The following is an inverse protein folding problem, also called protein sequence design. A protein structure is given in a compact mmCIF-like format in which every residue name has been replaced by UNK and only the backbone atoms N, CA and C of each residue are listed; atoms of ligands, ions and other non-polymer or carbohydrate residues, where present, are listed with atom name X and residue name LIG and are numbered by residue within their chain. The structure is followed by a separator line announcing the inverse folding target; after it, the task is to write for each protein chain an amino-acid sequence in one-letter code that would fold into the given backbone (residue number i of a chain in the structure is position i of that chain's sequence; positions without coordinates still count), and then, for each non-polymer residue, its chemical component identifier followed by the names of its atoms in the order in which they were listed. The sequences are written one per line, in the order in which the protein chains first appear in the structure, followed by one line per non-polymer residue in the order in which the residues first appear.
data_IF_196867428500
#
_entry.id   IF_196867428500
#
_cell.length_a   1.000
_cell.length_b   1.000
_cell.length_c   1.000
_cell.angle_alpha   90.00
_cell.angle_beta   90.00
_cell.angle_gamma   90.00
#
_symmetry.space_group_name_H-M   'P 1'
#
loop_
_entity.id
_entity.type
_entity.pdbx_description
1 polymer ?
#
# COMPACT_ATOMS: atom_id res chain seq x y z
N UNK A 1 -10.37 -5.25 -22.68
CA UNK A 1 -9.06 -4.00 -23.22
C UNK A 1 -9.91 -2.46 -23.03
N UNK A 2 -10.11 -2.31 -22.06
CA UNK A 2 -9.82 -0.36 -22.09
C UNK A 2 -8.55 -0.09 -22.32
N UNK A 3 -8.57 0.14 -23.71
CA UNK A 3 -7.59 0.96 -23.44
C UNK A 3 -7.93 2.51 -22.99
N UNK A 4 -7.07 3.16 -22.62
CA UNK A 4 -6.83 4.26 -21.94
C UNK A 4 -6.72 4.51 -20.37
N UNK A 5 -6.67 3.90 -20.17
CA UNK A 5 -5.80 4.15 -18.85
C UNK A 5 -4.66 5.13 -19.07
N UNK A 6 -4.96 6.51 -19.37
CA UNK A 6 -4.08 7.20 -18.70
C UNK A 6 -3.81 7.57 -17.39
N UNK A 7 -2.40 6.79 -17.25
CA UNK A 7 -1.43 6.84 -16.12
C UNK A 7 -1.67 8.23 -15.31
N UNK A 8 -1.81 8.33 -14.12
CA UNK A 8 -1.48 9.63 -13.37
C UNK A 8 0.54 9.72 -13.78
N UNK A 9 1.20 10.68 -14.28
CA UNK A 9 2.27 10.47 -13.86
C UNK A 9 2.04 11.04 -12.13
N UNK A 10 1.87 10.18 -11.43
CA UNK A 10 2.28 9.82 -9.98
C UNK A 10 3.26 9.71 -9.01
N UNK A 11 4.47 9.47 -10.15
CA UNK A 11 5.90 8.90 -9.57
C UNK A 11 6.59 9.62 -10.53
N UNK A 12 7.18 10.93 -10.32
CA UNK A 12 8.58 11.23 -11.20
C UNK A 12 9.32 9.93 -10.66
N UNK A 13 10.41 10.01 -11.43
CA UNK A 13 12.01 9.01 -11.32
C UNK A 13 12.22 9.11 -10.04
N UNK A 14 12.24 10.69 -9.70
CA UNK A 14 12.57 11.33 -8.43
C UNK A 14 12.56 10.03 -7.19
N UNK A 15 10.60 10.36 -7.27
CA UNK A 15 10.03 9.33 -5.98
C UNK A 15 10.26 8.07 -6.20
N UNK A 16 10.44 7.64 -7.07
CA UNK A 16 10.83 6.32 -7.81
C UNK A 16 12.05 5.63 -6.68
N UNK A 17 13.44 7.06 -6.65
CA UNK A 17 14.36 6.89 -6.48
C UNK A 17 14.52 6.86 -4.88
N UNK A 18 14.05 7.78 -4.47
CA UNK A 18 13.34 8.17 -2.91
C UNK A 18 13.03 6.88 -2.36
N UNK A 19 11.63 6.26 -2.77
CA UNK A 19 10.97 5.29 -2.17
C UNK A 19 12.17 3.72 -2.67
N UNK A 20 13.19 3.80 -3.40
CA UNK A 20 13.76 2.92 -3.54
C UNK A 20 15.03 3.24 -2.34
N UNK A 21 15.50 4.63 -2.04
CA UNK A 21 16.06 4.63 -0.80
C UNK A 21 15.52 4.15 0.45
N UNK A 22 14.48 4.26 0.73
CA UNK A 22 13.56 4.10 1.73
C UNK A 22 13.72 2.12 2.21
N UNK A 23 14.36 1.31 2.39
CA UNK A 23 14.55 0.13 2.51
C UNK A 23 13.28 -0.75 3.28
N UNK A 24 13.00 0.40 4.36
CA UNK A 24 11.71 -0.33 5.24
C UNK A 24 10.75 -0.39 4.37
N UNK A 25 10.26 0.68 4.01
CA UNK A 25 9.02 0.42 2.56
C UNK A 25 9.28 -0.12 1.30
N UNK A 26 10.04 -0.29 0.80
CA UNK A 26 10.74 -0.97 -0.20
C UNK A 26 10.31 -2.28 0.14
N UNK A 27 10.95 -2.83 0.91
CA UNK A 27 10.37 -4.31 1.87
C UNK A 27 9.28 -4.52 1.85
N UNK A 28 8.25 -3.75 2.22
CA UNK A 28 6.86 -4.06 2.50
C UNK A 28 6.49 -4.18 1.22
N UNK A 29 6.67 -3.12 0.47
CA UNK A 29 6.28 -2.92 -1.09
C UNK A 29 6.55 -4.37 -1.93
N UNK A 30 7.49 -4.85 -2.08
CA UNK A 30 8.05 -5.95 -2.43
C UNK A 30 7.30 -7.06 -1.79
N UNK A 31 7.51 -7.17 -0.18
CA UNK A 31 6.81 -8.25 -0.09
C UNK A 31 5.08 -8.17 -0.50
N UNK A 32 4.42 -7.51 -0.65
CA UNK A 32 3.09 -7.50 -1.21
C UNK A 32 2.72 -7.11 -2.53
N UNK A 33 3.86 -6.85 -3.80
CA UNK A 33 3.55 -7.10 -4.55
C UNK A 33 4.87 -8.61 -5.61
N UNK A 34 5.15 -9.26 -4.48
CA UNK A 34 5.54 -10.59 -5.08
C UNK A 34 4.48 -11.35 -5.20
N UNK A 35 4.35 -12.31 -6.55
CA UNK A 35 3.21 -12.82 -7.22
C UNK A 35 3.58 -14.25 -6.37
N UNK A 36 2.50 -14.89 -6.14
CA UNK A 36 2.38 -16.18 -5.60
C UNK A 36 3.62 -17.58 -6.56
N UNK A 37 2.76 -17.28 -8.07
CA UNK A 37 3.88 -17.60 -8.95
C UNK A 37 5.54 -18.03 -9.25
N UNK A 38 5.78 -16.65 -8.48
CA UNK A 38 7.45 -16.91 -8.36
C UNK A 38 7.93 -16.86 -6.72
N UNK A 39 7.01 -18.03 -6.53
CA UNK A 39 7.54 -18.74 -5.17
C UNK A 39 7.31 -18.11 -3.74
N UNK A 40 6.91 -16.61 -3.59
CA UNK A 40 6.37 -16.06 -2.58
C UNK A 40 7.31 -15.67 -2.02
N UNK A 41 7.11 -14.22 -1.07
CA UNK A 41 8.16 -13.35 -0.25
C UNK A 41 9.07 -14.19 -0.22
N UNK A 42 10.70 -13.68 -0.20
CA UNK A 42 11.79 -14.55 -0.27
C UNK A 42 12.63 -13.00 0.87
N UNK A 43 13.05 -12.57 1.96
CA UNK A 43 13.80 -11.60 2.45
C UNK A 43 15.17 -11.81 1.80
N UNK A 44 15.56 -13.22 1.20
CA UNK A 44 16.70 -12.81 0.55
C UNK A 44 16.98 -12.85 -0.57
N UNK A 45 15.91 -12.63 -1.37
CA UNK A 45 15.37 -12.35 -2.75
C UNK A 45 15.95 -10.99 -3.25
N UNK A 46 14.87 -10.33 -1.88
CA UNK A 46 15.03 -8.95 -1.84
C UNK A 46 16.45 -8.25 -1.58
N UNK A 47 17.14 -8.77 -0.54
CA UNK A 47 18.53 -8.52 -0.09
C UNK A 47 19.73 -8.53 -1.09
N UNK A 48 19.21 -9.79 -2.09
CA UNK A 48 20.49 -10.45 -2.88
C UNK A 48 20.41 -9.59 -4.09
N UNK A 49 19.33 -8.46 -4.12
CA UNK A 49 19.34 -7.48 -5.38
C UNK A 49 19.95 -6.08 -5.20
N UNK A 50 21.58 -5.90 -5.63
CA UNK A 50 22.27 -4.92 -5.50
C UNK A 50 22.33 -3.95 -5.50
N UNK A 51 20.66 -3.61 -6.19
CA UNK A 51 19.77 -2.43 -6.21
C UNK A 51 19.13 -2.22 -5.09
N UNK A 52 18.01 -3.15 -4.51
CA UNK A 52 17.26 -3.09 -3.72
C UNK A 52 15.89 -1.99 -4.65
N UNK A 53 16.29 -2.27 -5.82
CA UNK A 53 14.95 -1.07 -6.81
C UNK A 53 13.74 -1.91 -6.91
N UNK A 54 12.59 -1.63 -6.66
CA UNK A 54 11.39 -2.01 -6.76
C UNK A 54 11.05 -1.65 -8.23
N UNK A 55 10.78 -3.10 -9.24
CA UNK A 55 10.47 -2.57 -10.44
C UNK A 55 8.56 -1.77 -10.89
N UNK A 56 8.59 -1.10 -12.09
CA UNK A 56 7.42 -0.67 -12.20
C UNK A 56 6.03 -0.96 -11.97
N UNK A 57 5.99 -2.42 -11.92
CA UNK A 57 4.79 -3.38 -11.84
C UNK A 57 4.37 -3.07 -10.48
N UNK A 58 5.81 -3.48 -9.53
CA UNK A 58 5.42 -3.57 -8.02
C UNK A 58 5.11 -1.74 -7.34
N UNK A 59 5.57 -1.43 -8.01
CA UNK A 59 5.02 0.37 -7.88
C UNK A 59 3.42 0.25 -7.95
N UNK A 60 3.31 -0.09 -8.82
CA UNK A 60 1.65 -0.24 -9.71
C UNK A 60 1.27 -0.78 -8.72
N UNK A 61 1.32 -2.00 -8.20
CA UNK A 61 0.63 -2.65 -7.75
C UNK A 61 0.67 -2.04 -6.14
N UNK A 62 1.37 -1.42 -5.42
CA UNK A 62 1.78 -1.06 -4.33
C UNK A 62 0.72 0.34 -4.28
N UNK A 63 0.31 1.32 -5.37
CA UNK A 63 -0.09 2.75 -5.91
C UNK A 63 -1.57 2.18 -6.08
N UNK A 64 -1.80 1.11 -6.75
CA UNK A 64 -3.09 0.30 -6.94
C UNK A 64 -4.41 -0.41 -6.37
N UNK A 65 -3.12 -1.00 -5.56
CA UNK A 65 -3.81 -2.33 -4.94
C UNK A 65 -4.14 -1.93 -3.41
N UNK A 66 -4.99 -2.41 -2.63
CA UNK A 66 -5.56 -2.43 -1.33
C UNK A 66 -4.83 -1.51 -0.40
N UNK A 67 -3.57 -1.67 -0.51
CA UNK A 67 -2.31 -1.32 0.62
C UNK A 67 -1.79 0.19 0.03
N UNK A 68 -2.70 0.62 -1.13
CA UNK A 68 -2.41 2.10 -1.84
C UNK A 68 -2.55 3.18 -0.68
N UNK A 69 -3.64 3.28 -0.26
CA UNK A 69 -3.74 4.43 0.95
C UNK A 69 -2.59 4.09 2.04
N UNK A 70 -2.45 3.20 2.59
CA UNK A 70 -1.37 2.91 3.48
C UNK A 70 -0.31 3.37 2.74
N UNK A 71 0.67 2.99 1.96
CA UNK A 71 1.88 3.18 1.46
C UNK A 71 2.09 5.20 0.77
N UNK A 72 1.09 5.42 0.47
CA UNK A 72 1.06 6.58 -0.16
C UNK A 72 1.03 7.68 1.23
N UNK A 73 0.35 7.76 2.22
CA UNK A 73 0.29 8.10 2.81
C UNK A 73 1.76 7.80 3.80
N UNK A 74 2.33 7.02 3.78
CA UNK A 74 4.08 7.07 4.15
C UNK A 74 4.61 6.94 3.20
N UNK A 75 4.65 7.31 2.54
CA UNK A 75 5.68 7.95 1.05
C UNK A 75 5.67 9.48 1.41
N UNK A 76 4.42 10.14 1.97
CA UNK A 76 4.44 11.36 1.95
C UNK A 76 4.88 12.22 2.88
N UNK A 77 5.20 11.31 4.35
CA UNK A 77 5.67 11.30 5.79
C UNK A 77 7.03 11.03 5.28
N UNK A 78 7.39 10.21 4.85
CA UNK A 78 9.16 10.41 4.52
C UNK A 78 9.97 11.20 3.48
N UNK A 79 8.81 11.61 2.37
CA UNK A 79 8.97 12.77 1.76
C UNK A 79 9.32 14.09 2.33
N UNK A 80 9.11 14.34 3.81
CA UNK A 80 8.96 15.79 4.56
C UNK A 80 10.41 15.76 5.04
N UNK A 81 10.75 14.21 5.38
CA UNK A 81 12.34 13.84 6.43
C UNK A 81 13.13 13.79 5.28
N UNK A 82 13.07 13.39 4.18
CA UNK A 82 13.90 13.17 3.22
C UNK A 82 14.58 14.52 2.87
N UNK A 83 13.30 15.47 2.33
CA UNK A 83 13.41 17.14 1.70
C UNK A 83 14.78 17.68 3.59
N UNK A 84 14.10 17.50 4.58
CA UNK A 84 14.81 18.18 6.00
C UNK A 84 16.35 17.38 5.35
N UNK A 85 16.20 16.01 5.10
CA UNK A 85 17.63 16.17 4.98
C UNK A 85 18.47 16.75 3.99
N UNK A 86 17.96 16.18 2.87
CA UNK A 86 19.08 17.40 1.92
C UNK A 86 19.18 18.33 1.97
N UNK A 87 18.15 19.45 2.59
CA UNK A 87 18.18 20.79 2.90
C UNK A 87 19.17 20.77 4.42
N UNK A 88 19.80 20.06 5.18
CA UNK A 88 20.67 20.05 6.03
C UNK A 88 22.15 19.46 5.21
N UNK A 89 21.84 18.60 4.45
CA UNK A 89 23.25 18.36 3.69
C UNK A 89 23.74 19.17 2.96
N UNK A 90 22.98 20.01 2.41
CA UNK A 90 22.98 21.42 1.41
C UNK A 90 23.35 22.41 2.36
N UNK A 91 23.01 22.65 3.68
CA UNK A 91 23.79 23.87 4.20
C UNK A 91 25.31 23.40 5.07
N UNK A 92 25.66 21.79 5.10
CA UNK A 92 26.50 21.60 5.96
C UNK A 92 28.12 21.47 4.28
N UNK A 93 27.13 21.82 3.21
CA UNK A 93 28.40 21.98 1.68
C UNK A 93 28.07 22.78 0.94
N UNK A 94 29.50 23.85 1.19
CA UNK A 94 29.52 25.19 0.83
C UNK A 94 29.92 25.03 -0.68
N UNK A 95 30.26 23.67 -1.34
CA UNK A 95 30.31 23.73 -2.97
C UNK A 95 28.75 23.55 -3.52
N UNK A 96 27.69 22.74 -2.77
CA UNK A 96 26.04 22.62 -3.01
C UNK A 96 25.68 23.70 -2.68
N UNK A 97 26.13 24.83 -2.18
CA UNK A 97 25.81 26.32 -1.83
C UNK A 97 25.55 27.11 -3.24
N UNK A 98 26.83 27.20 -3.65
CA UNK A 98 26.64 27.54 -4.89
C UNK A 98 25.78 27.05 -6.45
N UNK A 99 25.19 26.14 -6.33
CA UNK A 99 24.49 25.20 -7.18
C UNK A 99 23.36 25.59 -7.04
N UNK A 100 22.58 25.96 -5.63
CA UNK A 100 21.07 25.82 -5.63
C UNK A 100 20.00 26.60 -6.10
N UNK A 101 21.10 27.82 -7.40
CA UNK A 101 20.20 29.17 -7.81
C UNK A 101 18.69 28.33 -8.97
N UNK A 102 18.98 26.88 -9.06
CA UNK A 102 17.91 26.22 -9.68
C UNK A 102 16.92 25.51 -9.05
N UNK A 103 17.20 25.06 -7.67
CA UNK A 103 16.12 24.23 -7.13
C UNK A 103 15.31 24.64 -6.93
N UNK A 104 14.00 23.77 -6.54
CA UNK A 104 12.82 24.15 -6.13
C UNK A 104 12.59 24.78 -5.00
N UNK A 105 11.52 26.33 -5.07
CA UNK A 105 11.46 27.26 -3.80
C UNK A 105 10.93 26.10 -2.97
N UNK A 106 10.56 25.07 -3.07
CA UNK A 106 9.83 24.71 -1.73
C UNK A 106 10.88 23.58 -1.01
N UNK A 107 12.21 23.54 -1.42
CA UNK A 107 13.23 22.70 -0.70
C UNK A 107 14.30 23.56 -0.50
N UNK A 108 13.65 24.92 -0.12
CA UNK A 108 14.71 25.61 0.19
C UNK A 108 14.03 25.81 1.96
N UNK A 109 14.21 24.95 2.92
CA UNK A 109 14.31 25.54 4.42
C UNK A 109 15.09 26.58 4.95
N UNK A 110 14.31 27.43 5.75
CA UNK A 110 14.84 28.49 6.66
C UNK A 110 15.83 28.24 7.04
N UNK A 111 17.12 28.45 7.15
CA UNK A 111 18.64 28.53 8.11
C UNK A 111 18.06 28.04 9.56
N UNK A 112 17.45 28.77 9.98
CA UNK A 112 16.73 28.60 11.28
C UNK A 112 15.83 27.04 11.24
N UNK A 113 15.41 26.72 10.65
CA UNK A 113 14.95 25.46 10.64
C UNK A 113 16.17 24.27 10.24
N UNK A 114 17.44 24.55 9.35
CA UNK A 114 17.80 23.37 9.39
C UNK A 114 19.04 23.34 10.98
N UNK A 115 19.31 24.33 11.71
CA UNK A 115 19.95 24.29 12.40
C UNK A 115 19.22 23.67 13.70
N UNK A 116 18.12 23.65 13.28
CA UNK A 116 17.02 23.13 14.62
C UNK A 116 16.78 21.72 14.50
N UNK A 117 17.13 20.91 13.69
CA UNK A 117 17.66 19.59 13.67
C UNK A 117 18.63 18.71 12.63
N UNK A 118 19.97 19.01 13.63
CA UNK A 118 20.93 18.39 13.41
C UNK A 118 20.69 16.55 13.18
N UNK A 119 21.82 16.45 11.89
CA UNK A 119 21.42 15.11 11.09
C UNK A 119 21.33 14.20 12.35
N UNK A 120 21.19 13.51 13.77
CA UNK A 120 21.03 12.77 14.59
C UNK A 120 19.94 12.87 15.07
N UNK A 121 19.36 13.89 14.91
CA UNK A 121 17.99 14.25 15.35
C UNK A 121 16.69 13.69 13.98
N UNK A 122 17.03 14.45 12.51
CA UNK A 122 16.57 13.68 11.59
C UNK A 122 16.46 12.10 11.35
N UNK A 123 17.65 11.59 11.83
CA UNK A 123 17.68 10.16 12.21
C UNK A 123 16.80 9.50 13.20
N UNK A 124 16.86 10.01 13.98
CA UNK A 124 15.83 9.62 15.13
C UNK A 124 14.14 9.85 14.86
N UNK A 125 14.06 10.42 14.16
CA UNK A 125 12.42 10.77 13.37
C UNK A 125 12.60 9.59 12.59
N UNK A 126 13.37 9.41 11.55
CA UNK A 126 13.36 8.06 10.76
C UNK A 126 13.01 6.79 11.08
N UNK A 127 13.55 6.77 12.16
CA UNK A 127 13.72 5.37 12.65
C UNK A 127 12.00 5.33 13.45
N UNK A 128 11.93 6.22 14.33
CA UNK A 128 10.32 6.44 14.65
C UNK A 128 9.77 6.06 13.22
N UNK A 129 9.98 6.93 12.32
CA UNK A 129 8.71 6.25 11.15
C UNK A 129 9.07 5.16 10.84
N UNK A 130 10.11 4.41 10.52
CA UNK A 130 10.32 2.88 10.10
C UNK A 130 9.70 2.12 11.49
N UNK A 131 9.86 2.75 12.56
CA UNK A 131 8.85 1.49 13.63
C UNK A 131 7.63 1.65 13.44
N UNK A 132 7.00 2.89 13.11
CA UNK A 132 5.45 2.88 13.14
C UNK A 132 5.15 2.56 11.93
N UNK A 133 5.93 2.51 10.69
CA UNK A 133 5.82 1.84 9.44
C UNK A 133 5.98 0.28 9.24
N UNK A 134 6.20 -0.07 10.06
CA UNK A 134 6.64 -1.72 10.70
C UNK A 134 4.95 -2.31 11.46
N UNK A 135 4.96 -1.73 12.50
CA UNK A 135 3.56 -1.48 13.82
C UNK A 135 2.81 -1.51 12.62
N UNK A 136 2.35 -0.80 12.12
CA UNK A 136 1.01 -0.17 11.24
C UNK A 136 1.13 -1.40 10.03
N UNK A 137 1.90 -2.27 9.53
CA UNK A 137 1.76 -3.30 8.78
C UNK A 137 1.74 -4.38 9.30
N UNK A 138 1.60 -4.48 10.49
CA UNK A 138 1.30 -5.74 11.21
C UNK A 138 -0.10 -5.38 11.84
N UNK A 139 -0.66 -4.31 11.97
CA UNK A 139 -2.16 -4.32 12.27
C UNK A 139 -3.01 -4.53 10.93
N UNK A 140 -2.24 -4.32 10.03
CA UNK A 140 -3.16 -4.51 8.51
C UNK A 140 -2.90 -6.39 8.73
N UNK A 141 -2.44 -6.84 8.56
CA UNK A 141 -1.57 -8.06 8.57
C UNK A 141 -3.10 -8.66 9.49
N UNK A 142 -3.06 -8.31 10.67
CA UNK A 142 -3.89 -8.65 11.87
C UNK A 142 -5.47 -8.19 11.24
N UNK A 143 -5.73 -7.10 10.91
CA UNK A 143 -7.26 -7.48 10.39
C UNK A 143 -7.64 -8.19 8.77
N UNK A 144 -6.35 -8.69 8.56
CA UNK A 144 -6.62 -9.15 6.99
C UNK A 144 -7.47 -10.80 7.41
N UNK A 145 -6.56 -11.18 8.25
CA UNK A 145 -6.58 -13.05 8.76
C UNK A 145 -8.37 -12.39 9.16
N UNK A 146 -8.60 -11.21 10.00
CA UNK A 146 -10.14 -11.69 10.44
C UNK A 146 -11.41 -11.15 9.68
N UNK A 147 -11.09 -10.34 8.42
CA UNK A 147 -11.66 -10.35 6.78
C UNK A 147 -11.62 -11.24 6.49
N UNK A 148 -10.86 -12.19 6.55
CA UNK A 148 -11.12 -13.28 5.22
C UNK A 148 -11.59 -14.70 5.94
N UNK A 149 -11.68 -14.32 7.13
CA UNK A 149 -12.46 -15.44 8.29
C UNK A 149 -14.06 -14.85 7.94
N UNK A 150 -14.16 -13.84 7.92
CA UNK A 150 -15.31 -13.41 8.15
C UNK A 150 -15.90 -13.48 6.90
N UNK A 151 -15.52 -13.56 5.73
CA UNK A 151 -16.13 -13.48 4.45
C UNK A 151 -16.04 -15.29 4.20
N UNK A 152 -14.93 -15.96 4.13
CA UNK A 152 -15.14 -17.56 3.91
C UNK A 152 -16.11 -17.71 4.93
N UNK A 153 -16.43 -17.50 6.01
CA UNK A 153 -17.55 -18.17 7.14
C UNK A 153 -18.70 -17.70 6.43
N UNK A 154 -18.95 -16.69 6.37
CA UNK A 154 -20.44 -16.21 5.26
C UNK A 154 -20.88 -16.83 4.44
N UNK A 155 -20.04 -17.09 3.41
CA UNK A 155 -20.24 -18.19 2.25
C UNK A 155 -20.55 -19.84 3.23
N UNK A 156 -19.45 -20.42 3.59
CA UNK A 156 -19.86 -21.75 4.21
C UNK A 156 -20.87 -21.78 5.23
N UNK A 157 -21.57 -20.61 6.25
CA UNK A 157 -22.87 -20.40 7.07
C UNK A 157 -23.69 -20.50 5.89
N UNK A 158 -23.70 -20.40 4.73
CA UNK A 158 -24.84 -19.58 3.82
C UNK A 158 -25.04 -20.97 2.86
N UNK A 159 -24.58 -22.10 2.74
CA UNK A 159 -24.97 -23.43 2.24
C UNK A 159 -23.54 -23.39 0.89
N UNK A 160 -22.49 -22.46 0.66
CA UNK A 160 -21.29 -22.55 0.11
C UNK A 160 -20.27 -23.22 0.70
N UNK A 161 -19.94 -24.49 0.40
CA UNK A 161 -18.95 -24.85 1.39
C UNK A 161 -17.19 -24.67 0.72
N UNK A 162 -16.57 -24.25 0.88
CA UNK A 162 -15.14 -23.71 0.58
C UNK A 162 -14.12 -25.18 0.86
N UNK A 163 -13.51 -25.67 0.16
CA UNK A 163 -12.37 -26.40 0.61
C UNK A 163 -11.47 -25.70 1.41
N UNK A 164 -9.93 -26.35 2.14
CA UNK A 164 -8.81 -25.69 2.76
C UNK A 164 -8.00 -25.54 1.49
N UNK A 165 -8.09 -26.06 -0.05
CA UNK A 165 -7.44 -25.52 -0.55
C UNK A 165 -7.88 -24.08 -1.30
N UNK A 166 -9.27 -24.12 -1.92
CA UNK A 166 -9.93 -22.52 -1.47
C UNK A 166 -10.01 -21.26 -0.69
N UNK A 167 -9.73 -21.89 0.48
CA UNK A 167 -9.97 -20.94 1.84
C UNK A 167 -8.22 -20.40 1.61
N UNK A 168 -6.90 -21.43 1.55
CA UNK A 168 -5.81 -20.94 1.35
C UNK A 168 -5.88 -19.95 0.34
N UNK A 169 -5.75 -20.24 -0.79
CA UNK A 169 -5.92 -19.79 -2.13
C UNK A 169 -6.30 -18.29 -1.94
N UNK A 170 -7.73 -18.09 -0.59
CA UNK A 170 -8.13 -17.20 -0.71
C UNK A 170 -7.71 -15.97 0.31
N UNK A 171 -6.65 -16.66 1.32
CA UNK A 171 -6.05 -16.22 2.54
C UNK A 171 -4.82 -15.80 1.58
N UNK A 172 -4.17 -15.87 0.57
CA UNK A 172 -2.71 -15.93 0.27
C UNK A 172 -2.71 -14.54 -0.66
N UNK A 173 -1.72 -13.68 -0.25
CA UNK A 173 -1.75 -12.34 -0.54
C UNK A 173 -1.12 -12.52 -1.89
N UNK A 174 -2.21 -11.33 -2.75
CA UNK A 174 -1.91 -11.64 -4.22
C UNK A 174 -1.71 -9.97 -5.02
N UNK A 175 -1.13 -9.88 -5.26
CA UNK A 175 -0.80 -8.36 -6.21
C UNK A 175 -2.06 -8.49 -7.38
N UNK A 176 -2.90 -6.88 -7.15
CA UNK A 176 -3.67 -6.79 -7.95
C UNK A 176 -3.42 -7.31 -9.53
N UNK A 177 -1.96 -7.20 -10.04
CA UNK A 177 -2.01 -7.55 -11.60
C UNK A 177 -1.96 -9.33 -11.31
N UNK A 178 -1.92 -9.95 -10.53
CA UNK A 178 -2.02 -11.33 -10.48
C UNK A 178 -3.46 -11.71 -10.36
N UNK A 179 -4.12 -10.85 -9.63
CA UNK A 179 -5.53 -11.14 -9.25
C UNK A 179 -6.25 -10.98 -10.04
N UNK A 180 -6.17 -9.90 -11.18
CA UNK A 180 -6.19 -9.97 -12.06
C UNK A 180 -5.85 -10.45 -13.66
N UNK A 181 -5.02 -11.18 -13.83
CA UNK A 181 -4.58 -12.45 -14.70
C UNK A 181 -5.30 -13.34 -14.56
N UNK A 182 -5.95 -13.88 -13.35
CA UNK A 182 -6.74 -14.79 -13.22
C UNK A 182 -7.82 -14.93 -13.64
N UNK A 183 -8.66 -13.38 -13.62
CA UNK A 183 -10.11 -13.07 -14.50
C UNK A 183 -10.00 -13.61 -15.77
N UNK A 184 -8.58 -13.42 -16.47
CA UNK A 184 -8.36 -13.74 -17.94
C UNK A 184 -8.34 -15.03 -18.27
N UNK A 185 -7.52 -15.49 -17.06
CA UNK A 185 -7.22 -16.89 -17.54
C UNK A 185 -8.74 -17.48 -17.21
N UNK A 186 -9.39 -17.92 -16.38
CA UNK A 186 -10.49 -18.34 -16.68
C UNK A 186 -11.96 -17.44 -17.63
N UNK A 187 -11.22 -16.51 -18.38
CA UNK A 187 -12.09 -15.55 -19.44
C UNK A 187 -14.01 -15.33 -19.01
N UNK A 188 -13.47 -14.76 -17.93
CA UNK A 188 -14.43 -14.16 -16.84
C UNK A 188 -14.48 -12.26 -17.24
N UNK A 189 -15.07 -11.60 -17.06
CA UNK A 189 -15.58 -10.00 -16.59
C UNK A 189 -14.78 -10.02 -15.37
N UNK A 190 -13.93 -9.22 -14.89
CA UNK A 190 -14.09 -8.94 -13.64
C UNK A 190 -15.44 -8.03 -12.99
N UNK A 191 -15.60 -7.89 -11.72
CA UNK A 191 -16.59 -6.94 -11.26
C UNK A 191 -16.08 -5.31 -11.32
N UNK A 192 -16.79 -4.68 -11.17
CA UNK A 192 -16.26 -3.66 -11.83
C UNK A 192 -15.86 -2.67 -10.16
N UNK A 193 -14.77 -2.18 -10.29
CA UNK A 193 -14.32 -1.59 -9.10
C UNK A 193 -13.49 -0.29 -9.03
N UNK A 194 -14.13 0.50 -7.98
CA UNK A 194 -12.95 1.96 -7.84
C UNK A 194 -11.09 1.80 -7.76
N UNK A 195 -10.61 2.49 -8.62
CA UNK A 195 -9.46 2.43 -8.28
C UNK A 195 -8.66 4.17 -7.68
N UNK A 196 -7.76 3.98 -6.90
CA UNK A 196 -7.17 2.53 -6.17
C UNK A 196 -7.80 2.11 -5.00
N UNK A 197 -7.86 0.63 -5.33
CA UNK A 197 -8.39 -0.62 -4.60
C UNK A 197 -8.56 -0.59 -3.05
N UNK A 198 -9.73 -0.42 -2.62
CA UNK A 198 -9.58 -0.71 -0.99
C UNK A 198 -10.15 -1.92 -1.04
N UNK A 199 -9.74 -2.37 0.11
CA UNK A 199 -9.55 -3.92 0.75
C UNK A 199 -10.72 -4.49 0.50
N UNK A 200 -12.36 -3.65 0.45
CA UNK A 200 -13.66 -4.28 0.12
C UNK A 200 -13.25 -4.62 -1.60
N UNK A 201 -12.88 -3.84 -2.13
CA UNK A 201 -13.18 -4.28 -3.53
C UNK A 201 -11.92 -5.36 -3.71
N UNK A 202 -10.49 -5.15 -3.09
CA UNK A 202 -10.18 -6.19 -3.48
C UNK A 202 -10.45 -7.67 -2.82
N UNK A 203 -11.10 -7.77 -1.91
CA UNK A 203 -11.79 -8.96 -1.17
C UNK A 203 -13.02 -9.14 -1.97
N UNK A 204 -13.85 -8.10 -2.69
CA UNK A 204 -14.93 -8.92 -3.68
C UNK A 204 -14.50 -9.69 -4.48
N UNK A 205 -13.20 -9.31 -5.02
CA UNK A 205 -12.80 -9.43 -6.58
C UNK A 205 -12.34 -11.00 -6.49
N UNK A 206 -11.49 -10.98 -5.02
CA UNK A 206 -11.18 -12.67 -4.66
C UNK A 206 -12.31 -13.30 -4.59
N UNK A 207 -13.30 -13.02 -3.51
CA UNK A 207 -14.56 -13.52 -3.44
C UNK A 207 -15.48 -14.12 -4.44
N UNK A 208 -15.20 -13.35 -5.69
CA UNK A 208 -15.91 -13.59 -6.74
C UNK A 208 -15.36 -14.95 -7.66
N UNK A 209 -14.19 -14.94 -7.59
CA UNK A 209 -13.24 -16.31 -7.97
C UNK A 209 -13.11 -17.51 -7.04
N UNK A 210 -13.32 -17.09 -5.32
CA UNK A 210 -13.58 -18.19 -4.66
C UNK A 210 -15.34 -18.60 -4.74
N UNK A 211 -16.04 -17.88 -5.06
CA UNK A 211 -17.76 -18.20 -5.47
C UNK A 211 -17.68 -19.35 -7.13
N UNK A 212 -17.15 -18.66 -7.61
CA UNK A 212 -17.08 -19.56 -8.87
C UNK A 212 -16.32 -21.07 -9.07
N UNK A 213 -15.50 -20.86 -8.61
CA UNK A 213 -14.45 -22.09 -8.00
C UNK A 213 -14.71 -23.21 -7.55
N UNK A 214 -15.89 -22.97 -6.11
CA UNK A 214 -16.68 -23.65 -5.16
C UNK A 214 -17.75 -24.25 -5.91
N UNK A 215 -18.57 -23.16 -6.25
CA UNK A 215 -19.97 -23.46 -7.76
C UNK A 215 -19.49 -24.62 -8.38
N UNK A 216 -18.18 -24.72 -9.11
CA UNK A 216 -17.40 -24.82 -10.63
C UNK A 216 -17.26 -26.72 -10.31
N UNK A 217 -16.60 -26.66 -8.76
CA UNK A 217 -16.37 -27.77 -7.99
C UNK A 217 -17.63 -28.40 -7.27
N UNK A 218 -18.66 -28.17 -7.06
CA UNK A 218 -19.92 -28.56 -6.71
C UNK A 218 -20.93 -29.04 -8.18
N UNK A 219 -20.69 -28.77 -9.05
CA UNK A 219 -21.05 -28.66 -10.41
C UNK A 219 -22.70 -28.36 -10.53
N UNK A 220 -22.51 -26.96 -9.67
CA UNK A 220 -23.70 -25.80 -9.76
C UNK A 220 -23.05 -25.16 -10.93
N UNK A 221 -24.85 -24.46 -11.05
CA UNK A 221 -24.64 -23.08 -12.06
C UNK A 221 -23.76 -22.06 -11.51
N UNK A 222 -22.97 -21.79 -12.46
CA UNK A 222 -21.78 -20.50 -12.19
C UNK A 222 -21.43 -19.48 -12.73
N UNK A 223 -22.99 -19.27 -13.57
CA UNK A 223 -22.83 -17.61 -14.06
C UNK A 223 -22.96 -16.71 -13.40
N UNK A 224 -22.96 -15.66 -13.87
CA UNK A 224 -22.85 -14.45 -13.46
C UNK A 224 -24.19 -14.15 -12.09
N UNK A 225 -25.12 -14.33 -12.74
CA UNK A 225 -26.55 -14.83 -11.81
C UNK A 225 -26.24 -15.30 -10.62
N UNK A 226 -25.78 -16.21 -10.38
CA UNK A 226 -25.57 -17.30 -9.54
C UNK A 226 -24.52 -16.86 -8.86
N UNK A 227 -23.12 -16.38 -8.85
CA UNK A 227 -22.76 -15.65 -8.02
C UNK A 227 -22.67 -14.43 -7.63
N UNK A 228 -23.57 -13.36 -8.20
CA UNK A 228 -24.32 -12.49 -7.80
C UNK A 228 -25.22 -12.69 -6.44
N UNK A 229 -25.51 -13.65 -6.36
CA UNK A 229 -26.72 -14.08 -5.11
C UNK A 229 -25.69 -14.58 -4.22
N UNK A 230 -24.27 -15.24 -4.57
CA UNK A 230 -23.60 -15.06 -3.23
C UNK A 230 -23.53 -14.09 -2.73
N UNK A 231 -22.24 -13.42 -4.05
CA UNK A 231 -21.83 -11.80 -3.22
C UNK A 231 -22.86 -10.84 -2.71
N UNK A 232 -24.26 -10.98 -2.98
CA UNK A 232 -25.15 -10.16 -1.36
C UNK A 232 -25.41 -10.90 -0.02
N UNK A 233 -24.73 -11.93 -0.15
CA UNK A 233 -24.35 -12.42 1.34
C UNK A 233 -23.51 -11.73 2.07
N UNK A 234 -22.24 -11.36 1.57
CA UNK A 234 -21.20 -10.53 1.79
C UNK A 234 -21.38 -9.14 1.53
N UNK A 235 -22.48 -8.76 1.26
CA UNK A 235 -22.62 -7.23 1.46
C UNK A 235 -22.53 -6.82 2.55
N UNK A 236 -22.81 -7.48 3.67
CA UNK A 236 -22.08 -7.00 5.32
C UNK A 236 -20.84 -6.53 5.71
N UNK A 237 -20.25 -8.32 5.53
CA UNK A 237 -18.97 -8.59 5.60
C UNK A 237 -17.79 -7.47 4.51
N UNK A 238 -18.29 -7.08 3.80
CA UNK A 238 -17.23 -6.07 3.14
C UNK A 238 -17.97 -4.26 3.66
N UNK A 239 -18.84 -3.90 3.75
CA UNK A 239 -19.40 -2.87 4.63
C UNK A 239 -18.68 -2.97 5.93
N UNK A 240 -18.17 -3.69 6.57
CA UNK A 240 -17.04 -4.07 7.89
C UNK A 240 -15.55 -3.90 7.77
N UNK A 241 -15.17 -4.36 6.76
CA UNK A 241 -13.85 -4.32 5.90
C UNK A 241 -14.36 -2.81 5.63
N UNK A 242 -14.75 -2.18 5.13
CA UNK A 242 -14.63 -0.95 4.56
C UNK A 242 -14.28 0.27 5.80
N UNK A 243 -15.29 -0.49 6.35
CA UNK A 243 -15.33 0.61 8.18
C UNK A 243 -14.20 0.18 8.40
N UNK A 244 -13.75 -0.80 8.72
CA UNK A 244 -12.71 -1.19 9.32
C UNK A 244 -11.24 -0.60 8.98
N UNK A 245 -11.39 -0.52 7.84
CA UNK A 245 -10.22 0.36 7.17
C UNK A 245 -9.75 1.63 7.23
N UNK A 246 -10.95 1.97 7.38
CA UNK A 246 -11.44 3.73 7.22
C UNK A 246 -10.82 4.30 8.71
N UNK A 247 -11.30 3.30 9.79
CA UNK A 247 -10.87 3.59 10.89
C UNK A 247 -9.34 3.09 11.16
N UNK A 248 -8.75 1.98 10.73
CA UNK A 248 -7.41 2.15 10.97
C UNK A 248 -6.44 2.91 10.19
N UNK A 249 -6.85 3.15 8.68
CA UNK A 249 -6.13 3.76 7.83
C UNK A 249 -6.14 5.34 9.66
N UNK A 250 -7.21 6.03 9.93
CA UNK A 250 -7.44 7.64 10.56
C UNK A 250 -6.48 7.13 11.73
N UNK A 251 -6.50 6.06 12.41
CA UNK A 251 -5.89 6.15 13.45
C UNK A 251 -4.60 6.05 12.76
N UNK A 252 -3.99 5.23 12.14
CA UNK A 252 -1.99 5.69 11.67
C UNK A 252 -1.59 6.64 11.39
N UNK A 253 -3.20 7.57 10.52
CA UNK A 253 -2.17 8.61 9.34
C UNK A 253 -2.27 9.58 11.14
N UNK A 254 -3.15 9.70 12.49
CA UNK A 254 -2.53 10.56 13.52
C UNK A 254 -1.68 10.11 13.61
N UNK A 255 -1.01 8.80 14.18
CA UNK A 255 0.12 8.46 14.73
C UNK A 255 1.37 8.28 13.92
N UNK A 256 1.09 8.63 12.75
CA UNK A 256 2.32 9.48 11.60
C UNK A 256 2.04 10.69 11.63
N UNK A 257 1.28 11.52 11.54
CA UNK A 257 1.23 13.02 11.82
C UNK A 257 2.00 13.31 12.76
N UNK A 258 1.69 12.35 14.25
CA UNK A 258 2.54 12.94 15.48
C UNK A 258 4.08 13.00 15.43
N UNK A 259 4.28 11.95 14.59
CA UNK A 259 5.81 11.68 14.07
C UNK A 259 6.50 13.01 13.56
N UNK A 260 5.55 13.40 12.09
CA UNK A 260 5.85 13.94 11.30
C UNK A 260 5.84 15.38 11.92
N UNK A 261 5.15 16.14 13.13
CA UNK A 261 4.49 17.38 13.32
C UNK A 261 5.89 17.77 14.12
N UNK A 262 6.91 16.73 14.68
CA UNK A 262 7.84 17.21 15.31
C UNK A 262 8.73 18.11 14.09
N UNK A 263 8.48 17.95 13.05
CA UNK A 263 9.08 18.57 11.74
C UNK A 263 8.33 20.24 11.82
N UNK A 264 7.13 19.82 12.04
CA UNK A 264 5.87 20.84 11.25
C UNK A 264 5.72 22.53 12.04
N UNK A 265 6.20 21.66 13.63
CA UNK A 265 6.21 23.08 14.46
C UNK A 265 6.90 24.17 14.02
N UNK A 266 7.77 24.18 12.96
CA UNK A 266 8.29 25.37 12.23
C UNK A 266 7.42 26.24 11.03
N UNK A 267 6.24 25.66 11.03
CA UNK A 267 4.93 26.65 10.40
C UNK A 267 4.12 27.61 11.24
N UNK A 268 4.39 26.56 12.70
CA UNK A 268 3.08 27.73 13.42
C UNK A 268 3.71 28.97 14.39
N UNK A 269 4.60 29.48 13.96
CA UNK A 269 4.77 30.81 14.14
C UNK A 269 5.05 32.06 12.98
N UNK A 270 4.55 31.71 11.83
CA UNK A 270 4.43 32.31 10.73
C UNK A 270 3.21 32.86 10.69
N UNK A 271 2.32 32.37 11.54
CA UNK A 271 0.63 33.27 12.06
C UNK A 271 0.42 34.24 13.16
N UNK A 272 1.18 35.18 13.52
CA UNK A 272 0.62 36.22 13.83
C UNK A 272 1.88 37.31 14.62
N UNK A 273 2.58 37.86 13.24
CA UNK A 273 2.77 39.28 13.75
C UNK A 273 1.72 40.18 12.96
#
# INVERSE_FOLDING_TARGET
MPNDSKFPDFISTYQKVLLSDWSTLAKLIFKHSTKLKDGGYNEEDFNASPTNVLSELQILDAVQGPYSAFFLDKIKAFTVIARLRMAANIDAQDSLKDNITHLDKDLVLDKEQVERFPTDEITKIQEALDALVVSHNQQWEGQLFFWQMSITGSLNNNGLATTELESDEFSAPEPISELLARYDGVNITPPKVDYPLSFADYFRLKAYLLILSALSRQHLPHDAKQIEKFMKLLKQPLNEIEKGEKQLRKQQQTETDVVIDQINFASLTKKKS
#
